data_IF_597552191888
#
_entry.id   IF_597552191888
#
_cell.length_a   1.000
_cell.length_b   1.000
_cell.length_c   1.000
_cell.angle_alpha   90.00
_cell.angle_beta   90.00
_cell.angle_gamma   90.00
#
_symmetry.space_group_name_H-M   'P 1'
#
loop_
_entity.id
_entity.type
_entity.pdbx_description
1 polymer ?
#
# COMPACT_ATOMS: atom_id res chain seq x y z
N UNK A 1 -3.95 0.20 6.53
CA UNK A 1 -3.52 1.73 6.14
C UNK A 1 -4.67 2.55 5.82
N UNK A 2 -5.18 1.79 4.36
CA UNK A 2 -5.97 1.88 3.20
C UNK A 2 -7.64 2.47 4.11
N UNK A 3 -7.90 1.64 5.41
CA UNK A 3 -9.02 2.26 5.99
C UNK A 3 -8.96 3.83 6.16
N UNK A 4 -8.17 3.93 6.84
CA UNK A 4 -7.36 5.42 7.42
C UNK A 4 -7.30 6.41 6.62
N UNK A 5 -6.96 5.84 5.45
CA UNK A 5 -6.89 6.81 4.32
C UNK A 5 -8.03 7.38 3.88
N UNK A 6 -8.49 6.53 3.15
CA UNK A 6 -9.94 6.43 2.43
C UNK A 6 -11.35 7.10 3.12
N UNK A 7 -11.45 7.10 5.03
CA UNK A 7 -12.16 7.05 5.90
C UNK A 7 -12.86 8.47 5.52
N UNK A 8 -11.45 9.47 5.19
CA UNK A 8 -12.08 10.87 5.87
C UNK A 8 -12.34 11.99 4.25
N UNK A 9 -12.30 10.88 2.92
CA UNK A 9 -12.25 11.68 2.04
C UNK A 9 -13.85 12.01 1.90
N UNK A 10 -13.60 13.08 1.03
CA UNK A 10 -14.75 13.64 0.50
C UNK A 10 -15.54 12.99 -0.96
N UNK A 11 -16.62 13.14 -1.29
CA UNK A 11 -17.44 12.09 -2.01
C UNK A 11 -16.50 12.64 -3.43
N UNK A 12 -16.32 13.90 -3.30
CA UNK A 12 -15.38 14.77 -4.77
C UNK A 12 -14.23 14.02 -4.73
N UNK A 13 -13.40 13.88 -3.52
CA UNK A 13 -12.00 13.17 -3.62
C UNK A 13 -12.25 11.78 -3.83
N UNK A 14 -13.10 11.18 -3.51
CA UNK A 14 -13.66 9.52 -3.39
C UNK A 14 -13.35 9.23 -5.10
N UNK A 15 -14.36 10.38 -5.92
CA UNK A 15 -14.61 10.33 -7.17
C UNK A 15 -13.52 10.54 -8.48
N UNK A 16 -13.02 11.69 -7.73
CA UNK A 16 -11.23 11.98 -8.35
C UNK A 16 -9.86 10.90 -8.34
N UNK A 17 -10.11 9.86 -7.22
CA UNK A 17 -9.50 8.75 -6.70
C UNK A 17 -9.73 7.67 -8.16
N UNK A 18 -11.14 7.62 -7.87
CA UNK A 18 -11.92 6.35 -8.61
C UNK A 18 -11.22 6.62 -10.47
N UNK A 19 -11.61 8.07 -10.99
CA UNK A 19 -11.41 8.31 -12.19
C UNK A 19 -9.97 8.00 -12.09
N UNK A 20 -8.87 8.68 -11.33
CA UNK A 20 -6.94 8.12 -11.47
C UNK A 20 -7.15 6.82 -11.45
N UNK A 21 -7.65 5.99 -10.89
CA UNK A 21 -7.73 4.49 -10.88
C UNK A 21 -8.17 3.78 -12.29
N UNK A 22 -8.95 4.48 -12.92
CA UNK A 22 -9.46 3.76 -13.86
C UNK A 22 -8.29 4.12 -15.44
N UNK A 23 -7.85 5.31 -14.75
CA UNK A 23 -6.96 5.55 -15.69
C UNK A 23 -5.70 4.69 -15.49
N UNK A 24 -5.48 3.79 -14.74
CA UNK A 24 -4.32 2.81 -14.70
C UNK A 24 -4.14 2.12 -15.94
N UNK A 25 -3.15 1.49 -16.66
CA UNK A 25 -2.95 1.00 -17.88
C UNK A 25 -2.54 -0.20 -17.19
N UNK A 26 -2.99 -1.03 -17.76
CA UNK A 26 -3.44 -2.33 -17.19
C UNK A 26 -2.31 -3.80 -17.69
N UNK A 27 -1.75 -3.49 -19.02
CA UNK A 27 -1.25 -4.40 -20.10
C UNK A 27 0.19 -4.64 -19.12
N UNK A 28 0.60 -4.16 -18.90
CA UNK A 28 1.60 -4.21 -18.40
C UNK A 28 1.98 -4.80 -16.26
N UNK A 29 0.63 -4.34 -16.07
CA UNK A 29 0.20 -5.13 -14.67
C UNK A 29 -0.45 -6.16 -14.72
N UNK A 30 0.29 -7.47 -14.09
CA UNK A 30 -0.68 -8.80 -14.30
C UNK A 30 -1.89 -9.00 -13.44
N UNK A 31 -2.80 -8.06 -13.79
CA UNK A 31 -4.09 -7.38 -12.71
C UNK A 31 -5.38 -7.85 -14.04
N UNK A 32 -6.41 -8.25 -13.81
CA UNK A 32 -7.33 -7.86 -14.20
C UNK A 32 -8.28 -6.38 -14.66
N UNK A 33 -8.70 -6.39 -15.52
CA UNK A 33 -9.49 -4.95 -15.25
C UNK A 33 -9.99 -4.08 -14.19
N UNK A 34 -9.70 -2.73 -13.68
CA UNK A 34 -10.02 -2.54 -12.60
C UNK A 34 -11.23 -1.98 -12.20
N UNK A 35 -12.04 -2.75 -11.89
CA UNK A 35 -12.95 -1.86 -11.55
C UNK A 35 -13.45 -0.97 -10.18
N UNK A 36 -13.08 0.39 -10.70
CA UNK A 36 -12.60 0.97 -9.49
C UNK A 36 -13.91 2.09 -9.07
N UNK A 37 -15.34 1.88 -9.25
CA UNK A 37 -16.72 2.24 -8.62
C UNK A 37 -17.07 1.03 -7.90
N UNK A 38 -16.45 -0.26 -8.07
CA UNK A 38 -16.85 -1.27 -7.09
C UNK A 38 -15.71 -1.27 -5.93
N UNK A 39 -14.16 -1.05 -6.23
CA UNK A 39 -13.37 -0.76 -5.18
C UNK A 39 -13.55 0.58 -4.28
N UNK A 40 -14.51 1.77 -4.76
CA UNK A 40 -14.59 2.76 -3.70
C UNK A 40 -16.25 2.74 -3.35
N UNK A 41 -16.85 1.73 -3.84
CA UNK A 41 -18.05 1.41 -3.11
C UNK A 41 -17.57 0.79 -1.98
N UNK A 42 -17.43 -0.28 -2.17
CA UNK A 42 -16.26 -1.20 -1.00
C UNK A 42 -15.36 -1.50 -0.47
N UNK A 43 -14.74 -0.14 -0.09
CA UNK A 43 -13.51 0.31 0.09
C UNK A 43 -13.38 -0.27 1.25
N UNK A 44 -14.13 -0.84 2.21
CA UNK A 44 -13.88 -1.23 3.68
C UNK A 44 -14.06 -2.73 3.18
N UNK A 45 -14.41 -3.53 2.21
CA UNK A 45 -14.43 -4.77 2.06
C UNK A 45 -13.76 -5.35 1.16
N UNK A 46 -12.80 -4.78 0.66
CA UNK A 46 -11.68 -5.23 -0.48
C UNK A 46 -11.02 -6.81 -0.04
N UNK A 47 -10.83 -7.00 -1.19
CA UNK A 47 -10.39 -8.51 -0.81
C UNK A 47 -8.94 -8.72 -1.61
N UNK A 48 -8.08 -9.76 -1.44
CA UNK A 48 -6.05 -9.54 -1.51
C UNK A 48 -5.97 -9.48 -3.06
N UNK A 49 -7.00 -9.66 -3.96
CA UNK A 49 -6.65 -8.95 -5.69
C UNK A 49 -6.58 -7.89 -5.83
N UNK A 50 -7.64 -7.06 -4.83
CA UNK A 50 -7.47 -5.82 -4.91
C UNK A 50 -6.92 -5.07 -4.18
N UNK A 51 -6.16 -5.71 -3.10
CA UNK A 51 -5.32 -4.87 -2.10
C UNK A 51 -4.28 -5.28 -3.25
N UNK A 52 -3.64 -5.99 -3.75
CA UNK A 52 -2.61 -6.31 -4.98
C UNK A 52 -2.60 -4.95 -5.71
N UNK A 53 -3.40 -4.63 -6.26
CA UNK A 53 -3.84 -3.74 -7.40
C UNK A 53 -3.70 -2.52 -7.00
N UNK A 54 -4.10 -2.22 -5.60
CA UNK A 54 -3.98 -0.91 -5.21
C UNK A 54 -2.33 -0.53 -4.43
N UNK A 55 -2.01 -2.01 -3.77
CA UNK A 55 -0.52 -1.57 -3.21
C UNK A 55 0.65 -1.05 -4.86
N UNK A 56 0.10 -2.04 -5.74
CA UNK A 56 1.23 -1.73 -7.45
C UNK A 56 0.71 -0.07 -8.04
N UNK A 57 -0.41 0.53 -7.73
CA UNK A 57 -0.92 1.51 -8.38
C UNK A 57 -1.00 3.11 -7.30
N UNK A 58 -1.44 2.93 -6.22
CA UNK A 58 -2.13 3.72 -5.57
C UNK A 58 -1.25 4.96 -4.78
N UNK A 59 0.30 4.96 -5.43
CA UNK A 59 1.00 5.80 -5.10
C UNK A 59 1.18 6.97 -6.42
N UNK A 60 0.45 6.83 -7.65
CA UNK A 60 0.56 7.57 -8.89
C UNK A 60 -1.15 8.07 -8.48
N UNK A 61 -2.27 7.27 -8.09
CA UNK A 61 -3.27 7.78 -7.71
C UNK A 61 -3.65 8.52 -6.30
N UNK A 62 -3.10 8.97 -5.62
CA UNK A 62 -2.93 9.51 -4.30
C UNK A 62 -2.54 10.95 -4.21
N UNK A 63 -1.75 11.02 -5.06
CA UNK A 63 -0.98 12.52 -5.12
C UNK A 63 -2.03 13.70 -5.01
N UNK A 64 -2.34 15.03 -4.37
CA UNK A 64 -2.78 15.71 -4.05
C UNK A 64 -4.30 15.42 -3.00
N UNK A 65 -4.41 13.90 -2.68
CA UNK A 65 -5.67 13.50 -2.01
C UNK A 65 -5.12 13.40 -0.50
N UNK A 66 -4.11 13.03 -0.59
CA UNK A 66 -3.61 12.98 1.31
C UNK A 66 -2.71 13.55 1.17
N UNK A 67 -2.16 14.45 2.63
CA UNK A 67 -1.17 15.21 2.38
C UNK A 67 -0.54 14.44 4.03
N UNK A 68 0.66 14.68 4.31
CA UNK A 68 1.47 13.79 5.59
C UNK A 68 1.77 12.52 5.53
N UNK A 69 1.98 12.18 7.03
CA UNK A 69 2.72 10.84 7.22
C UNK A 69 2.02 9.69 6.78
N UNK A 70 0.51 9.86 6.17
CA UNK A 70 -0.20 8.94 5.99
C UNK A 70 0.25 8.35 4.36
N UNK A 71 0.87 9.43 3.69
CA UNK A 71 1.48 9.51 2.42
C UNK A 71 2.39 8.59 2.55
N UNK A 72 3.51 9.25 3.52
CA UNK A 72 4.80 8.12 3.69
C UNK A 72 4.28 6.93 3.96
N UNK A 73 3.38 6.40 4.69
CA UNK A 73 3.17 4.93 5.49
C UNK A 73 3.09 4.40 4.33
N UNK A 74 1.78 4.70 2.79
CA UNK A 74 1.36 3.69 1.89
C UNK A 74 2.77 3.78 1.18
N UNK A 75 4.03 4.92 1.15
CA UNK A 75 5.08 4.88 0.33
C UNK A 75 6.02 3.93 0.75
N UNK A 76 6.13 3.45 2.11
CA UNK A 76 7.06 2.54 2.58
C UNK A 76 5.95 1.02 2.67
N UNK A 77 4.78 0.94 2.78
CA UNK A 77 4.19 -0.56 2.14
C UNK A 77 4.24 -0.53 0.86
N UNK A 78 4.04 0.39 0.07
CA UNK A 78 4.39 0.32 -1.84
C UNK A 78 5.46 -0.11 -1.75
N UNK A 79 6.55 0.41 -1.30
CA UNK A 79 8.35 0.04 -1.65
C UNK A 79 8.46 -1.71 -0.66
N UNK A 80 7.86 -1.76 0.30
CA UNK A 80 7.77 -3.25 0.61
C UNK A 80 6.96 -4.46 -0.29
N UNK A 81 5.60 -3.73 -0.55
CA UNK A 81 5.28 -5.19 -1.62
C UNK A 81 5.54 -5.18 -2.65
N UNK A 82 6.51 -4.13 -3.47
CA UNK A 82 7.39 -4.40 -4.33
C UNK A 82 8.19 -5.61 -4.54
N UNK A 83 8.97 -5.75 -3.28
CA UNK A 83 9.62 -6.83 -2.92
C UNK A 83 9.19 -7.85 -2.61
N UNK A 84 7.99 -7.50 -1.87
CA UNK A 84 7.55 -9.04 -1.73
C UNK A 84 7.27 -9.70 -3.18
N UNK A 85 6.96 -9.04 -4.09
CA UNK A 85 6.30 -9.46 -5.77
C UNK A 85 7.21 -10.03 -6.65
N UNK A 86 8.58 -9.81 -6.17
CA UNK A 86 9.75 -10.49 -6.74
C UNK A 86 9.43 -11.94 -7.17
N UNK A 87 9.47 -12.37 -8.87
CA UNK A 87 9.57 -13.75 -8.80
C UNK A 87 10.56 -14.09 -9.06
N UNK A 88 11.51 -13.69 -9.41
CA UNK A 88 12.67 -14.03 -9.64
C UNK A 88 13.89 -13.05 -8.39
N UNK A 89 14.94 -13.70 -7.96
CA UNK A 89 15.93 -13.29 -6.83
C UNK A 89 16.58 -13.33 -7.38
N UNK A 90 18.03 -12.96 -7.88
CA UNK A 90 19.42 -12.80 -8.91
C UNK A 90 20.66 -12.82 -7.47
N UNK A 91 20.16 -12.04 -6.94
CA UNK A 91 21.31 -11.21 -5.90
C UNK A 91 20.43 -11.79 -4.23
N UNK A 92 20.70 -12.72 -3.46
CA UNK A 92 19.68 -12.58 -2.18
C UNK A 92 20.45 -12.13 -1.28
N UNK A 93 21.23 -11.84 -0.97
CA UNK A 93 22.11 -11.08 -0.23
C UNK A 93 21.48 -9.41 -0.14
N UNK A 94 21.71 -8.53 -1.56
CA UNK A 94 20.99 -7.40 -1.94
C UNK A 94 19.52 -7.34 -1.43
N UNK A 95 18.66 -8.07 -1.96
CA UNK A 95 17.02 -8.73 -1.53
C UNK A 95 17.00 -8.53 -0.07
N UNK A 96 17.72 -9.22 0.41
CA UNK A 96 17.52 -9.31 2.02
C UNK A 96 17.93 -7.77 2.43
N UNK A 97 18.53 -7.47 2.29
CA UNK A 97 19.23 -5.66 2.32
C UNK A 97 17.99 -4.75 2.17
N UNK A 98 17.87 -4.76 1.39
CA UNK A 98 16.77 -4.08 0.55
C UNK A 98 15.38 -4.67 1.56
N UNK A 99 14.98 -6.02 1.93
CA UNK A 99 14.01 -5.96 2.71
C UNK A 99 14.02 -5.39 3.50
N UNK A 100 15.15 -5.38 4.66
CA UNK A 100 15.82 -5.31 5.88
C UNK A 100 14.93 -3.36 5.84
N UNK A 101 15.85 -3.09 5.36
CA UNK A 101 15.39 -1.93 5.04
C UNK A 101 13.99 -1.09 4.65
N UNK A 102 13.55 -1.62 3.93
CA UNK A 102 11.97 -1.74 2.90
C UNK A 102 11.00 -1.64 4.71
N UNK A 103 11.34 -3.12 5.23
CA UNK A 103 10.48 -3.42 6.69
C UNK A 103 10.79 -2.29 7.53
N UNK A 104 12.19 -1.96 7.85
CA UNK A 104 12.21 -0.70 8.93
C UNK A 104 11.80 0.27 8.79
N UNK A 105 11.87 0.79 7.62
CA UNK A 105 11.03 2.17 7.14
C UNK A 105 9.64 2.08 7.28
N UNK A 106 8.99 0.48 6.87
CA UNK A 106 7.46 0.42 7.27
C UNK A 106 7.61 1.06 8.48
N UNK A 107 8.32 0.38 9.89
CA UNK A 107 7.81 0.12 11.69
C UNK A 107 8.36 1.01 11.70
N UNK A 108 8.86 2.11 10.78
CA UNK A 108 9.26 3.84 11.58
C UNK A 108 8.21 4.45 11.00
N UNK A 109 7.72 4.20 10.25
CA UNK A 109 6.42 5.23 9.50
C UNK A 109 4.87 4.88 10.49
N UNK A 110 4.98 3.67 11.06
CA UNK A 110 3.94 3.31 11.32
C UNK A 110 4.35 4.11 13.39
N UNK A 111 5.21 3.98 13.84
CA UNK A 111 5.58 4.34 14.95
C UNK A 111 5.11 5.84 14.78
N UNK A 112 5.63 6.38 13.60
CA UNK A 112 5.24 8.10 13.82
C UNK A 112 3.00 7.99 13.88
N UNK A 113 2.46 7.34 13.14
CA UNK A 113 1.04 7.33 13.43
C UNK A 113 0.80 6.82 14.14
N UNK A 114 0.89 5.43 14.97
CA UNK A 114 0.20 4.74 15.52
C UNK A 114 0.90 4.01 15.95
N UNK A 115 2.17 3.76 17.41
CA UNK A 115 3.29 2.59 17.77
C UNK A 115 1.94 1.70 18.78
N UNK A 116 0.92 1.81 18.43
CA UNK A 116 0.27 0.67 19.78
C UNK A 116 0.33 -0.66 18.68
N UNK A 117 0.41 -0.60 17.20
CA UNK A 117 -0.01 -1.17 16.32
C UNK A 117 1.06 -2.30 15.85
N UNK A 118 2.31 -1.75 16.57
CA UNK A 118 3.47 -2.61 16.35
C UNK A 118 3.82 -3.64 17.18
N UNK A 119 2.53 -3.30 18.62
CA UNK A 119 2.24 -4.62 18.93
C UNK A 119 1.19 -5.42 19.14
N UNK A 120 0.02 -4.75 18.90
CA UNK A 120 -1.88 -5.32 18.71
C UNK A 120 -1.36 -5.73 17.19
N UNK A 121 -0.55 -6.02 16.52
CA UNK A 121 -1.26 -6.58 15.24
C UNK A 121 0.10 -7.59 14.96
N UNK A 122 -0.28 -9.15 14.91
CA UNK A 122 0.77 -9.96 15.21
C UNK A 122 1.72 -9.66 13.35
N UNK A 123 1.35 -9.68 12.56
CA UNK A 123 1.83 -9.21 11.35
C UNK A 123 2.90 -8.00 11.29
N UNK A 124 2.67 -7.04 12.54
CA UNK A 124 3.66 -5.78 12.19
C UNK A 124 4.80 -6.14 13.51
N UNK A 125 4.13 -7.35 14.34
CA UNK A 125 5.16 -7.73 15.46
C UNK A 125 6.42 -8.63 14.60
N UNK A 126 5.70 -9.75 13.95
CA UNK A 126 6.25 -10.68 13.41
C UNK A 126 7.54 -9.53 12.23
N UNK A 127 6.95 -8.99 11.85
CA UNK A 127 8.20 -8.08 10.76
C UNK A 127 9.01 -7.79 11.48
N UNK A 128 9.12 -7.32 12.45
CA UNK A 128 9.86 -6.67 13.75
C UNK A 128 11.02 -7.30 14.26
N UNK A 129 10.67 -8.65 14.43
CA UNK A 129 11.41 -9.51 15.28
C UNK A 129 12.43 -10.24 13.66
N UNK A 130 12.15 -10.34 12.53
CA UNK A 130 12.82 -10.66 11.63
C UNK A 130 14.36 -10.06 11.19
N UNK A 131 14.05 -8.57 11.27
CA UNK A 131 15.39 -7.16 11.31
C UNK A 131 16.63 -8.04 12.60
#
# INVERSE_FOLDING_TARGET
>A
VWHVLHSKWSPTQKKMYALRLQSTETHTLSIHAVRTSYSMRYAGSLIGRQFKTLIQSNMFHMHGLIWDKKFLAWRAVGKLGALMWFTEIRNMEEYLADLRVAIANMLNVYALIDPSKIISKIKYHLLGICI
#
